data_IF_037697786222
#
_entry.id   IF_037697786222
#
_cell.length_a   1.000
_cell.length_b   1.000
_cell.length_c   1.000
_cell.angle_alpha   90.00
_cell.angle_beta   90.00
_cell.angle_gamma   90.00
#
_symmetry.space_group_name_H-M   'P 1'
#
loop_
_entity.id
_entity.type
_entity.pdbx_description
1 polymer ?
#
# COMPACT_ATOMS: atom_id res chain seq x y z
N UNK A 1 -6.96 -10.21 -7.27
CA UNK A 1 -7.63 -8.54 -6.89
C UNK A 1 -8.08 -8.10 -7.91
N UNK A 2 -9.00 -7.36 -7.54
CA UNK A 2 -10.15 -6.87 -8.11
C UNK A 2 -10.08 -5.81 -8.40
N UNK A 3 -9.94 -4.40 -9.01
CA UNK A 3 -9.58 -3.05 -9.03
C UNK A 3 -10.15 -2.31 -7.90
N UNK A 4 -11.43 -2.45 -7.48
CA UNK A 4 -11.67 -1.88 -6.70
C UNK A 4 -11.51 -2.32 -5.57
N UNK A 5 -11.16 -3.51 -5.35
CA UNK A 5 -10.34 -3.93 -3.99
C UNK A 5 -9.02 -3.19 -3.66
N UNK A 6 -8.25 -3.22 -4.72
CA UNK A 6 -7.01 -1.96 -5.05
C UNK A 6 -6.90 -1.10 -4.50
N UNK A 7 -8.33 -0.14 -5.19
CA UNK A 7 -8.05 1.08 -4.66
C UNK A 7 -8.89 1.74 -3.22
N UNK A 8 -9.67 0.53 -2.72
CA UNK A 8 -9.79 0.33 -1.23
C UNK A 8 -8.50 0.38 -0.52
N UNK A 9 -7.74 -0.14 -0.77
CA UNK A 9 -6.45 -0.95 -0.29
C UNK A 9 -5.53 0.50 -0.19
N UNK A 10 -5.43 0.96 -1.29
CA UNK A 10 -4.65 2.02 -1.20
C UNK A 10 -5.65 3.50 -0.35
N UNK A 11 -6.62 3.39 -0.25
CA UNK A 11 -7.03 4.57 0.45
C UNK A 11 -6.63 4.14 1.88
N UNK A 12 -6.87 3.14 1.97
CA UNK A 12 -6.40 2.62 3.87
C UNK A 12 -5.34 2.85 3.81
N UNK A 13 -4.45 2.67 3.43
CA UNK A 13 -2.43 2.72 3.20
C UNK A 13 -2.35 4.11 3.18
N UNK A 14 -3.35 5.28 2.72
CA UNK A 14 -3.38 6.01 2.43
C UNK A 14 -2.47 6.82 1.29
N UNK A 15 -2.18 6.08 0.52
CA UNK A 15 -1.20 5.76 -0.28
C UNK A 15 -2.23 6.74 -1.97
N UNK A 16 -1.61 6.98 -2.57
CA UNK A 16 -2.15 7.92 -4.35
C UNK A 16 -1.46 6.58 -4.71
N UNK A 17 -1.76 6.40 -6.32
CA UNK A 17 -1.20 5.74 -6.95
C UNK A 17 0.27 6.08 -7.59
N UNK A 18 0.65 7.25 -7.47
CA UNK A 18 1.61 7.49 -7.97
C UNK A 18 2.67 7.38 -6.60
N UNK A 19 2.09 7.58 -5.56
CA UNK A 19 3.11 6.89 -4.38
C UNK A 19 3.41 5.37 -4.21
N UNK A 20 2.54 4.74 -4.65
CA UNK A 20 2.71 3.51 -4.50
C UNK A 20 3.52 3.15 -5.60
N UNK A 21 3.93 3.65 -6.74
CA UNK A 21 4.44 2.92 -7.55
C UNK A 21 5.92 3.28 -7.41
N UNK A 22 6.09 4.72 -6.64
CA UNK A 22 7.34 4.97 -6.60
C UNK A 22 7.82 4.21 -5.78
N UNK A 23 7.02 3.66 -4.80
CA UNK A 23 7.63 2.89 -3.73
C UNK A 23 8.37 1.78 -3.67
N UNK A 24 7.13 0.81 -4.17
CA UNK A 24 7.44 -0.36 -5.36
C UNK A 24 8.19 -0.06 -6.26
N UNK A 25 8.64 1.29 -7.04
CA UNK A 25 9.93 1.11 -8.18
C UNK A 25 9.09 0.70 -9.38
N UNK A 26 8.18 0.92 -9.24
CA UNK A 26 7.19 0.56 -10.90
C UNK A 26 6.85 1.89 -11.49
N UNK A 27 7.00 1.35 -13.23
CA UNK A 27 6.18 3.04 -13.72
C UNK A 27 4.61 3.16 -13.54
N UNK A 28 3.97 4.54 -13.34
CA UNK A 28 2.84 4.75 -13.21
C UNK A 28 2.00 4.00 -14.01
N UNK A 29 2.60 4.25 -15.70
CA UNK A 29 1.99 4.09 -16.91
C UNK A 29 1.41 2.41 -16.50
N UNK A 30 2.57 1.26 -16.36
CA UNK A 30 2.34 0.05 -15.90
C UNK A 30 1.29 -0.59 -14.58
N UNK A 31 1.52 0.80 -13.67
CA UNK A 31 0.26 0.52 -12.76
C UNK A 31 -1.07 0.59 -13.14
N UNK A 32 -1.07 1.70 -13.68
CA UNK A 32 -2.79 2.10 -14.62
C UNK A 32 -3.09 1.23 -15.04
N UNK A 33 -2.34 0.11 -16.00
CA UNK A 33 -3.00 -0.91 -16.72
C UNK A 33 -3.44 -1.97 -15.77
N UNK A 34 -3.18 -2.09 -14.62
CA UNK A 34 -3.70 -3.52 -13.64
C UNK A 34 -5.35 -2.96 -13.51
N UNK A 35 -5.82 -4.43 -13.63
CA UNK A 35 -7.04 -4.46 -13.47
C UNK A 35 -7.66 -4.12 -15.24
N UNK A 36 -7.23 -3.42 -15.58
CA UNK A 36 -7.63 -3.28 -17.02
C UNK A 36 -6.71 -4.85 -18.28
N UNK A 37 -5.86 -3.96 -18.33
CA UNK A 37 -5.58 -5.35 -19.92
C UNK A 37 -4.05 -6.02 -19.13
N UNK A 38 -3.86 -6.09 -17.67
CA UNK A 38 -3.42 -6.58 -17.01
C UNK A 38 -3.78 -7.22 -15.29
N UNK A 39 -3.62 -8.59 -15.12
CA UNK A 39 -3.91 -8.32 -13.91
C UNK A 39 -3.05 -7.54 -13.06
N UNK A 40 -3.92 -7.14 -11.55
CA UNK A 40 -2.87 -7.23 -10.75
C UNK A 40 -2.59 -8.37 -9.81
N UNK A 41 -1.13 -7.99 -9.44
CA UNK A 41 0.22 -9.27 -8.91
C UNK A 41 -0.87 -9.73 -7.97
N UNK A 42 -0.44 -10.79 -7.71
CA UNK A 42 -0.68 -11.38 -6.36
C UNK A 42 -0.14 -11.22 -4.68
N UNK A 43 0.93 -10.52 -4.99
CA UNK A 43 1.79 -9.84 -3.97
C UNK A 43 1.37 -8.58 -3.89
N UNK A 44 0.42 -7.51 -4.03
CA UNK A 44 0.03 -6.43 -4.19
C UNK A 44 -1.06 -5.89 -2.63
N UNK A 45 -1.76 -7.72 -2.44
CA UNK A 45 -3.09 -7.36 -2.08
C UNK A 45 -2.12 -7.93 -0.16
N UNK A 46 -1.31 -8.47 0.24
CA UNK A 46 -0.07 -9.07 0.85
C UNK A 46 0.72 -7.35 1.25
N UNK A 47 1.26 -6.75 0.52
CA UNK A 47 1.71 -6.00 0.54
C UNK A 47 1.41 -4.78 1.15
N UNK A 48 -0.23 -4.48 0.84
CA UNK A 48 -0.76 -3.29 1.09
C UNK A 48 -0.45 -3.72 2.60
N UNK A 49 -1.20 -4.83 2.53
CA UNK A 49 -2.20 -4.63 4.53
C UNK A 49 -0.57 -5.11 5.38
N UNK A 50 -0.05 -5.43 4.84
CA UNK A 50 1.69 -5.53 6.26
C UNK A 50 2.07 -4.15 5.87
N UNK A 51 1.89 -2.87 4.63
CA UNK A 51 2.10 -2.06 4.95
C UNK A 51 1.21 -1.20 5.97
N UNK A 52 -0.14 -1.19 5.60
CA UNK A 52 -0.94 -1.19 6.64
C UNK A 52 -0.75 -1.14 8.13
N UNK A 53 -0.63 -2.27 8.21
CA UNK A 53 -0.66 -3.02 9.47
C UNK A 53 1.14 -1.85 9.97
N UNK A 54 1.99 -2.43 9.54
CA UNK A 54 3.41 -1.62 9.73
C UNK A 54 3.02 -0.15 10.17
N UNK A 55 2.37 0.45 9.28
CA UNK A 55 2.40 2.04 9.86
C UNK A 55 1.38 1.88 11.00
N UNK A 56 0.03 1.46 11.51
CA UNK A 56 -0.46 1.46 12.38
C UNK A 56 0.69 0.77 13.98
N UNK A 57 1.71 0.05 13.72
CA UNK A 57 2.28 -0.68 14.48
C UNK A 57 3.58 0.98 14.67
N UNK A 58 4.12 1.49 13.76
CA UNK A 58 4.85 2.65 13.81
C UNK A 58 4.09 3.79 14.98
N UNK A 59 2.84 4.34 14.54
CA UNK A 59 2.39 5.04 15.24
C UNK A 59 1.75 4.49 16.86
N UNK A 60 1.90 2.92 17.21
CA UNK A 60 2.01 2.97 18.55
C UNK A 60 3.82 3.10 19.00
N UNK A 61 4.05 2.38 18.44
CA UNK A 61 5.63 2.72 18.74
C UNK A 61 6.03 4.13 19.40
N UNK A 62 5.51 4.96 18.73
CA UNK A 62 5.76 6.50 18.63
C UNK A 62 5.01 7.24 19.84
N UNK A 63 3.94 6.42 20.29
CA UNK A 63 2.98 7.45 21.30
C UNK A 63 3.86 6.37 22.40
N UNK A 64 4.41 5.48 22.36
CA UNK A 64 4.92 4.24 24.23
C UNK A 64 6.37 4.98 23.91
N UNK A 65 7.07 5.06 23.10
CA UNK A 65 8.45 5.65 22.83
C UNK A 65 8.81 6.74 24.22
N UNK A 66 8.32 7.46 24.38
CA UNK A 66 8.81 8.41 25.47
C UNK A 66 8.59 7.71 27.10
N UNK A 67 8.30 7.05 26.92
CA UNK A 67 7.89 5.88 28.31
C UNK A 67 8.44 4.81 28.08
N UNK A 68 9.43 4.60 27.11
CA UNK A 68 10.27 3.41 27.20
C UNK A 68 11.93 3.55 27.11
N UNK A 69 11.92 4.72 26.69
CA UNK A 69 13.25 5.49 26.58
C UNK A 69 13.49 6.29 27.84
#
# INVERSE_FOLDING_TARGET
MEKDEFKKLLEKANLSKKEFANIIGINIGSLNNWGSSQGIPYWVKSWLENYIKAKDMNTIVEVVKPYID
#
